data_IF_354638720569
#
_entry.id   IF_354638720569
#
_cell.length_a   1.000
_cell.length_b   1.000
_cell.length_c   1.000
_cell.angle_alpha   90.00
_cell.angle_beta   90.00
_cell.angle_gamma   90.00
#
_symmetry.space_group_name_H-M   'P 1'
#
loop_
_entity.id
_entity.type
_entity.pdbx_description
1 polymer ?
#
# COMPACT_ATOMS: atom_id res chain seq x y z
N UNK A 1 -26.44 2.01 -14.85
CA UNK A 1 -27.06 2.86 -13.55
C UNK A 1 -26.43 2.43 -12.48
N UNK A 2 -25.83 2.69 -11.48
CA UNK A 2 -25.23 1.89 -10.10
C UNK A 2 -26.25 3.09 -8.78
N UNK A 3 -27.20 2.14 -9.41
CA UNK A 3 -28.42 2.17 -7.68
C UNK A 3 -28.31 1.63 -6.73
N UNK A 4 -27.98 1.90 -5.86
CA UNK A 4 -27.86 1.23 -4.91
C UNK A 4 -26.28 0.74 -4.02
N UNK A 5 -25.31 1.09 -4.60
CA UNK A 5 -24.01 1.02 -3.87
C UNK A 5 -23.39 1.69 -2.86
N UNK A 6 -23.32 1.86 -1.63
CA UNK A 6 -22.62 3.10 -0.80
C UNK A 6 -20.95 2.73 -0.96
N UNK A 7 -20.52 2.78 -1.77
CA UNK A 7 -19.23 2.52 -1.98
C UNK A 7 -18.33 3.94 -1.99
N UNK A 8 -17.03 4.19 -1.53
CA UNK A 8 -16.01 5.18 -1.48
C UNK A 8 -16.41 5.68 -3.20
N UNK A 9 -15.79 5.27 -3.95
CA UNK A 9 -15.50 5.43 -5.39
C UNK A 9 -16.42 5.77 -5.65
N UNK A 10 -17.98 5.32 -5.64
CA UNK A 10 -19.26 5.91 -6.21
C UNK A 10 -19.82 7.35 -5.61
N UNK A 11 -19.23 7.57 -4.58
CA UNK A 11 -19.35 8.79 -3.90
C UNK A 11 -17.82 10.05 -4.23
N UNK A 12 -16.68 9.36 -4.83
CA UNK A 12 -15.40 10.16 -5.12
C UNK A 12 -15.32 10.51 -6.08
N UNK A 13 -16.11 9.26 -6.90
CA UNK A 13 -15.71 8.74 -8.47
C UNK A 13 -14.53 8.33 -8.79
N UNK A 14 -14.28 7.28 -9.77
CA UNK A 14 -13.41 6.50 -10.30
C UNK A 14 -12.18 6.90 -10.51
N UNK A 15 -11.88 8.40 -11.02
CA UNK A 15 -10.46 9.44 -10.85
C UNK A 15 -10.22 9.66 -9.54
N UNK A 16 -10.80 9.68 -8.62
CA UNK A 16 -9.93 10.21 -7.19
C UNK A 16 -10.11 8.59 -5.97
N UNK A 17 -10.97 7.75 -6.75
CA UNK A 17 -10.58 6.01 -6.16
C UNK A 17 -9.29 5.87 -6.45
N UNK A 18 -9.02 6.02 -7.27
CA UNK A 18 -7.75 5.53 -7.38
C UNK A 18 -6.30 5.73 -6.46
N UNK A 19 -6.58 7.54 -6.01
CA UNK A 19 -5.98 8.14 -5.30
C UNK A 19 -6.29 7.86 -3.98
N UNK A 20 -7.07 7.89 -3.83
CA UNK A 20 -8.18 7.56 -2.08
C UNK A 20 -7.08 5.79 -2.39
N UNK A 21 -6.88 4.94 -2.63
CA UNK A 21 -6.41 3.52 -2.94
C UNK A 21 -4.62 3.84 -2.79
N UNK A 22 -4.02 4.33 -3.53
CA UNK A 22 -2.66 4.93 -3.53
C UNK A 22 -1.96 5.53 -2.10
N UNK A 23 -3.44 6.25 -1.64
CA UNK A 23 -2.63 7.03 -0.44
C UNK A 23 -3.28 5.97 1.23
N UNK A 24 -3.73 5.17 0.68
CA UNK A 24 -4.53 3.93 2.09
C UNK A 24 -3.38 3.14 1.87
N UNK A 25 -3.02 2.99 0.43
CA UNK A 25 -2.07 2.01 0.72
C UNK A 25 -0.41 2.76 1.20
N UNK A 26 -0.08 3.86 0.55
CA UNK A 26 0.96 4.72 0.89
C UNK A 26 0.85 4.73 2.88
N UNK A 27 0.22 5.15 3.34
CA UNK A 27 -0.12 5.28 4.62
C UNK A 27 0.38 4.04 5.67
N UNK A 28 -0.26 2.99 4.96
CA UNK A 28 0.38 1.89 5.58
C UNK A 28 2.09 1.38 5.69
N UNK A 29 2.48 1.88 4.43
CA UNK A 29 4.03 1.57 4.47
C UNK A 29 4.71 2.41 5.62
N UNK A 30 3.94 3.92 5.51
CA UNK A 30 4.76 5.00 6.93
C UNK A 30 4.54 4.66 7.89
N UNK A 31 3.64 3.69 8.31
CA UNK A 31 3.45 2.77 9.78
C UNK A 31 4.72 2.05 10.20
N UNK A 32 5.58 2.05 9.56
CA UNK A 32 7.15 0.55 9.87
C UNK A 32 7.93 2.13 10.05
N UNK A 33 7.94 3.09 9.14
CA UNK A 33 9.07 4.03 9.33
C UNK A 33 8.58 4.72 10.26
N UNK A 34 7.26 5.75 10.73
CA UNK A 34 6.85 6.08 11.96
C UNK A 34 7.17 5.66 12.84
N UNK A 35 6.57 4.29 13.16
CA UNK A 35 7.01 3.41 14.56
C UNK A 35 8.55 3.03 14.75
N UNK A 36 9.83 2.81 13.54
CA UNK A 36 11.04 3.00 13.67
C UNK A 36 11.12 4.31 14.32
N UNK A 37 10.65 5.50 13.90
CA UNK A 37 11.24 6.92 13.94
C UNK A 37 11.17 7.40 15.69
N UNK A 38 9.87 6.72 16.15
CA UNK A 38 9.48 7.24 17.25
C UNK A 38 10.17 5.93 18.50
N UNK A 39 10.39 4.84 17.49
CA UNK A 39 11.38 4.31 18.73
C UNK A 39 10.68 2.89 19.19
N UNK A 40 9.45 2.67 18.95
CA UNK A 40 8.54 1.52 18.60
C UNK A 40 8.81 0.46 18.19
N UNK A 41 9.06 0.37 17.04
CA UNK A 41 9.80 -0.88 16.53
C UNK A 41 11.48 -0.66 15.61
N UNK A 42 12.20 -1.71 15.65
CA UNK A 42 13.47 -1.65 15.45
C UNK A 42 13.55 -0.84 14.74
N UNK A 43 14.60 -0.60 14.61
CA UNK A 43 15.09 0.72 13.04
C UNK A 43 15.19 -0.26 11.83
N UNK A 44 15.60 -1.40 11.91
CA UNK A 44 15.27 -2.66 10.91
C UNK A 44 14.06 -2.44 9.92
N UNK A 45 12.66 -2.27 10.63
CA UNK A 45 11.55 -2.25 10.09
C UNK A 45 11.43 -1.00 8.78
N UNK A 46 12.07 0.00 9.06
CA UNK A 46 12.24 0.92 7.77
C UNK A 46 12.60 0.47 6.33
N UNK A 47 13.14 -1.13 6.99
CA UNK A 47 13.51 -1.85 5.38
C UNK A 47 12.19 -2.34 4.81
N UNK A 48 10.97 -2.52 5.76
CA UNK A 48 9.92 -2.92 5.32
C UNK A 48 9.69 -2.02 4.10
N UNK A 49 9.62 -0.68 4.54
CA UNK A 49 8.80 0.13 4.08
C UNK A 49 9.69 0.36 2.64
N UNK A 50 10.78 0.57 2.61
CA UNK A 50 11.47 0.51 1.47
C UNK A 50 11.82 -0.16 0.11
N UNK A 51 10.83 -1.39 0.67
CA UNK A 51 11.21 -3.48 -0.25
C UNK A 51 9.76 -3.05 -0.84
N UNK A 52 8.59 -2.48 0.19
CA UNK A 52 7.43 -2.32 -0.28
C UNK A 52 7.59 -1.58 -1.73
N UNK A 53 8.19 0.23 -1.71
CA UNK A 53 8.12 0.98 -2.44
C UNK A 53 8.15 0.76 -3.80
N UNK A 54 8.88 -0.01 -4.02
CA UNK A 54 9.15 -0.14 -5.88
C UNK A 54 7.79 -0.80 -6.60
N UNK A 55 7.06 -1.73 -5.04
CA UNK A 55 5.49 -2.43 -5.92
C UNK A 55 4.65 -0.86 -5.57
N UNK A 56 4.60 -0.41 -4.64
CA UNK A 56 3.99 0.34 -4.17
C UNK A 56 3.97 1.56 -5.74
N UNK A 57 5.45 1.93 -6.47
CA UNK A 57 5.02 2.50 -7.64
C UNK A 57 4.78 2.03 -8.64
N UNK A 58 5.44 0.69 -8.64
CA UNK A 58 4.31 -0.68 -10.01
C UNK A 58 2.75 0.00 -9.78
N UNK A 59 2.23 -0.23 -8.85
CA UNK A 59 0.91 -0.18 -8.71
C UNK A 59 0.23 1.24 -9.44
N UNK A 60 1.00 2.28 -9.14
CA UNK A 60 0.64 3.71 -9.19
C UNK A 60 0.75 3.90 -10.97
N UNK A 61 1.71 3.40 -11.42
CA UNK A 61 2.18 3.45 -12.83
C UNK A 61 0.79 2.56 -13.57
N UNK A 62 0.73 1.36 -13.32
CA UNK A 62 -0.42 0.69 -13.74
C UNK A 62 -1.55 0.89 -13.50
N UNK A 63 -2.10 1.66 -12.18
CA UNK A 63 -3.03 2.34 -12.22
C UNK A 63 -3.50 3.85 -12.79
N UNK A 64 -2.54 4.30 -13.18
CA UNK A 64 -2.81 5.66 -13.50
C UNK A 64 -3.56 5.76 -15.01
N UNK A 65 -3.26 5.12 -15.88
CA UNK A 65 -4.04 4.44 -17.01
C UNK A 65 -5.18 3.45 -17.28
N UNK A 66 -4.93 3.27 -16.00
CA UNK A 66 -6.45 2.07 -16.33
C UNK A 66 -7.56 2.22 -15.00
N UNK A 67 -7.48 2.95 -14.23
CA UNK A 67 -8.70 3.41 -13.30
C UNK A 67 -10.06 3.77 -13.84
N UNK A 68 -10.44 3.94 -15.65
CA UNK A 68 -11.56 3.62 -16.49
C UNK A 68 -12.59 2.36 -15.94
N UNK A 69 -11.89 1.08 -16.34
CA UNK A 69 -12.07 0.13 -16.41
C UNK A 69 -11.44 -1.18 -15.23
N UNK A 70 -12.30 -1.67 -14.52
CA UNK A 70 -11.99 -2.29 -13.53
C UNK A 70 -11.07 -3.39 -13.67
N UNK A 71 -11.41 -4.04 -14.73
CA UNK A 71 -10.82 -5.18 -15.01
C UNK A 71 -8.94 -5.06 -15.10
N UNK A 72 -8.96 -3.62 -16.25
CA UNK A 72 -7.47 -3.20 -16.41
C UNK A 72 -6.81 -2.82 -14.91
N UNK A 73 -7.38 -2.60 -13.96
CA UNK A 73 -7.12 -2.09 -12.79
C UNK A 73 -6.14 -3.34 -11.79
N UNK A 74 -6.89 -4.48 -12.22
CA UNK A 74 -6.11 -6.06 -11.64
C UNK A 74 -4.88 -6.04 -11.66
N UNK A 75 -3.74 -5.42 -12.17
CA UNK A 75 -2.42 -5.75 -11.95
C UNK A 75 -1.76 -4.77 -11.09
N UNK A 76 -2.34 -3.59 -10.88
CA UNK A 76 -2.20 -2.47 -10.17
C UNK A 76 -2.55 -2.74 -8.77
N UNK A 77 -3.99 -3.94 -8.45
CA UNK A 77 -4.17 -4.41 -7.24
C UNK A 77 -3.13 -5.45 -6.88
N UNK A 78 -2.91 -6.27 -8.12
CA UNK A 78 -1.33 -7.41 -7.59
C UNK A 78 -0.47 -7.04 -7.37
N UNK A 79 -0.05 -5.93 -7.46
CA UNK A 79 1.08 -4.98 -7.27
C UNK A 79 1.18 -4.90 -5.89
N UNK A 80 -0.07 -3.85 -5.32
CA UNK A 80 -0.33 -3.54 -3.28
C UNK A 80 -0.14 -5.18 -3.07
N UNK A 81 -0.93 -6.00 -3.07
CA UNK A 81 -0.93 -7.14 -2.54
C UNK A 81 0.54 -7.71 -2.54
N UNK A 82 1.25 -7.89 -3.49
CA UNK A 82 2.89 -8.14 -3.28
C UNK A 82 3.62 -6.83 -2.67
N UNK A 83 3.10 -5.67 -2.50
CA UNK A 83 3.83 -4.71 -1.84
C UNK A 83 3.38 -5.46 -0.15
N UNK A 84 2.28 -5.19 -0.45
CA UNK A 84 1.90 -5.64 1.61
C UNK A 84 2.42 -6.99 2.05
N UNK A 85 2.35 -8.09 1.17
CA UNK A 85 3.14 -9.41 1.30
C UNK A 85 4.45 -9.11 2.03
N UNK A 86 5.35 -8.68 0.69
CA UNK A 86 6.60 -8.44 1.13
C UNK A 86 6.73 -7.35 2.23
N UNK A 87 6.78 -6.89 2.50
CA UNK A 87 6.58 -5.70 3.28
C UNK A 87 6.19 -5.97 4.94
N UNK A 88 4.98 -6.61 5.01
CA UNK A 88 5.03 -7.57 6.27
C UNK A 88 5.92 -8.75 6.36
N UNK A 89 6.33 -9.42 5.35
CA UNK A 89 7.18 -9.86 5.66
C UNK A 89 8.54 -9.63 6.19
N UNK A 90 8.99 -8.85 5.57
CA UNK A 90 10.27 -7.65 6.17
C UNK A 90 10.03 -6.78 7.28
N UNK A 91 8.91 -7.10 7.61
CA UNK A 91 8.35 -6.28 8.92
C UNK A 91 8.67 -7.33 10.05
N UNK A 92 8.07 -8.41 9.75
CA UNK A 92 7.65 -9.96 10.65
C UNK A 92 9.37 -10.45 11.20
N UNK A 93 10.31 -10.05 9.78
CA UNK A 93 11.70 -10.53 9.83
C UNK A 93 12.30 -9.91 10.61
N UNK A 94 12.31 -8.31 10.75
CA UNK A 94 12.70 -7.09 11.30
C UNK A 94 12.55 -7.01 12.77
N UNK A 95 11.68 -7.44 13.14
CA UNK A 95 10.96 -7.31 14.42
C UNK A 95 11.62 -9.02 15.01
N UNK A 96 11.46 -9.80 14.14
CA UNK A 96 12.11 -11.22 15.22
C UNK A 96 13.31 -11.31 15.23
N UNK A 97 14.40 -10.37 14.72
CA UNK A 97 15.52 -10.49 14.58
C UNK A 97 16.49 -9.04 15.26
N UNK A 98 15.78 -8.32 14.89
CA UNK A 98 16.15 -6.95 15.44
C UNK A 98 16.19 -6.32 16.75
N UNK A 99 15.41 -7.33 17.83
CA UNK A 99 15.09 -7.65 18.99
C UNK A 99 14.19 -6.04 19.14
N UNK A 100 13.40 -6.10 20.18
CA UNK A 100 12.45 -4.80 20.69
C UNK A 100 13.51 -4.19 21.73
N UNK A 101 14.52 -3.19 21.49
CA UNK A 101 15.47 -2.62 22.31
C UNK A 101 14.81 -1.68 22.73
#
# INVERSE_FOLDING_TARGET
RLVGKKNLVVRLGRKNGRYLYLTLSALGLSVAVIGAVAGIFPRAAVLAAAAGLPLWYASLKAGRDTWDTPRLFVPAVKHIVQCYALATSVFALAVAFGGMR
#
